data_IF_266842325722
#
_entry.id   IF_266842325722
#
_cell.length_a   1.000
_cell.length_b   1.000
_cell.length_c   1.000
_cell.angle_alpha   90.00
_cell.angle_beta   90.00
_cell.angle_gamma   90.00
#
_symmetry.space_group_name_H-M   'P 1'
#
loop_
_entity.id
_entity.type
_entity.pdbx_description
1 polymer ?
#
# COMPACT_ATOMS: atom_id res chain seq x y z
N UNK A 1 -3.19 1.17 -25.89
CA UNK A 1 -2.43 1.05 -24.09
C UNK A 1 -1.47 2.29 -24.11
N UNK A 2 -1.53 2.98 -22.83
CA UNK A 2 -0.67 4.09 -22.62
C UNK A 2 -0.26 4.24 -21.33
N UNK A 3 0.77 4.99 -20.93
CA UNK A 3 0.89 4.74 -19.33
C UNK A 3 0.51 5.81 -18.36
N UNK A 4 0.61 5.07 -17.46
CA UNK A 4 -0.30 6.01 -16.45
C UNK A 4 0.58 5.51 -15.07
N UNK A 5 0.91 6.82 -14.41
CA UNK A 5 1.63 7.24 -12.97
C UNK A 5 0.75 6.65 -11.59
N UNK A 6 1.09 6.01 -11.52
CA UNK A 6 0.39 5.41 -9.81
C UNK A 6 1.49 5.52 -8.54
N UNK A 7 0.50 6.32 -7.34
CA UNK A 7 1.53 5.74 -5.86
C UNK A 7 0.62 4.71 -5.29
N UNK A 8 0.75 3.69 -5.64
CA UNK A 8 0.22 2.92 -4.57
C UNK A 8 0.57 2.28 -3.29
N UNK A 9 1.38 3.34 -2.63
CA UNK A 9 1.47 3.37 -0.80
C UNK A 9 1.21 4.73 -0.37
N UNK A 10 0.92 4.37 0.52
CA UNK A 10 0.60 6.21 1.11
C UNK A 10 -0.19 5.86 2.49
N UNK A 11 0.25 6.60 3.14
CA UNK A 11 -0.38 6.62 4.37
C UNK A 11 -1.03 8.21 4.28
N UNK A 12 -2.48 7.68 5.29
CA UNK A 12 -3.21 8.68 6.26
C UNK A 12 -2.98 9.27 7.42
N UNK A 13 -3.81 9.76 8.26
CA UNK A 13 -3.63 10.53 9.54
C UNK A 13 -4.23 9.15 10.34
N UNK A 14 -4.41 8.34 10.00
CA UNK A 14 -5.26 6.95 10.73
C UNK A 14 -3.75 6.16 11.41
N UNK A 15 -2.97 6.06 10.08
CA UNK A 15 -1.24 5.37 10.13
C UNK A 15 -0.76 6.31 11.57
N UNK A 16 -0.24 5.72 12.78
CA UNK A 16 0.52 6.45 13.50
C UNK A 16 1.91 7.10 13.47
N UNK A 17 2.20 6.97 12.08
CA UNK A 17 3.30 7.80 11.81
C UNK A 17 2.85 8.99 11.00
N UNK A 18 1.20 9.34 10.01
CA UNK A 18 1.44 9.88 9.31
C UNK A 18 0.90 11.30 9.97
N UNK A 19 1.15 12.23 9.38
CA UNK A 19 0.81 13.69 9.41
C UNK A 19 -0.61 14.04 9.56
N UNK A 20 -0.53 15.33 10.73
CA UNK A 20 -2.09 15.48 10.87
C UNK A 20 -2.85 16.04 9.78
N UNK A 21 -1.99 16.46 9.03
CA UNK A 21 -2.23 16.68 7.14
C UNK A 21 -2.58 15.99 6.39
N UNK A 22 -2.09 15.01 6.75
CA UNK A 22 -2.46 13.37 5.73
C UNK A 22 -4.39 13.31 5.80
N UNK A 23 -5.03 14.38 5.25
CA UNK A 23 -6.37 14.37 5.33
C UNK A 23 -7.25 13.91 4.00
N UNK A 24 -8.01 13.37 3.63
CA UNK A 24 -8.74 12.83 2.56
C UNK A 24 -8.05 13.74 1.74
N UNK A 25 -9.31 14.97 2.31
CA UNK A 25 -8.90 15.79 0.80
C UNK A 25 -7.67 16.48 0.50
N UNK A 26 -6.75 16.46 1.45
CA UNK A 26 -5.45 16.99 1.16
C UNK A 26 -4.38 15.99 0.30
N UNK A 27 -4.63 15.07 0.55
CA UNK A 27 -3.97 13.74 -0.26
C UNK A 27 -4.15 14.01 -1.60
N UNK A 28 -5.98 13.73 -2.16
CA UNK A 28 -6.56 13.93 -3.08
C UNK A 28 -5.76 15.12 -4.17
N UNK A 29 -5.50 16.21 -3.17
CA UNK A 29 -5.45 17.29 -3.66
C UNK A 29 -4.02 17.01 -4.23
N UNK A 30 -2.84 16.96 -3.36
CA UNK A 30 -1.36 16.55 -3.50
C UNK A 30 -1.20 16.16 -4.63
N UNK A 31 -1.98 14.54 -5.10
CA UNK A 31 -2.03 13.71 -5.99
C UNK A 31 -2.08 14.16 -7.05
N UNK A 32 -3.38 14.71 -7.76
CA UNK A 32 -3.68 15.82 -8.57
C UNK A 32 -2.17 16.11 -8.77
N UNK A 33 -2.35 17.59 -7.97
CA UNK A 33 -1.01 18.78 -7.97
C UNK A 33 0.54 17.88 -8.89
N UNK A 34 0.56 16.42 -8.66
CA UNK A 34 1.83 15.68 -8.57
C UNK A 34 1.69 15.05 -10.07
N UNK A 35 0.54 15.12 -10.29
CA UNK A 35 0.05 14.43 -11.88
C UNK A 35 -0.14 12.74 -12.14
N UNK A 36 -0.53 12.38 -10.97
CA UNK A 36 -0.87 10.88 -10.45
C UNK A 36 -2.12 10.38 -11.24
N UNK A 37 -2.27 9.61 -11.97
CA UNK A 37 -3.52 9.29 -12.33
C UNK A 37 -4.06 8.08 -11.02
N UNK A 38 -3.08 7.27 -10.40
CA UNK A 38 -3.81 6.37 -9.44
C UNK A 38 -3.49 7.03 -8.38
N UNK A 39 -3.84 6.38 -7.00
CA UNK A 39 -3.34 6.26 -5.80
C UNK A 39 -3.85 5.36 -4.52
N UNK A 40 -3.01 5.03 -4.06
CA UNK A 40 -3.75 3.91 -3.38
C UNK A 40 -3.31 4.39 -1.75
N UNK A 41 -4.09 4.39 -0.45
CA UNK A 41 -4.41 4.48 0.17
C UNK A 41 -3.84 2.78 1.62
N UNK A 42 -2.92 2.93 1.99
CA UNK A 42 -2.63 1.93 2.70
C UNK A 42 -2.06 2.18 4.66
N UNK A 43 -2.82 2.27 4.88
CA UNK A 43 -2.74 2.67 6.13
C UNK A 43 -1.94 1.25 7.07
N UNK A 44 -1.33 1.46 8.13
CA UNK A 44 -0.81 0.49 8.81
C UNK A 44 -2.27 -0.28 9.82
N UNK A 45 -2.09 -1.75 9.04
CA UNK A 45 -3.30 -2.78 9.65
C UNK A 45 -4.63 -2.39 9.91
N UNK A 46 -5.15 -1.22 8.78
CA UNK A 46 -6.17 -0.74 8.95
C UNK A 46 -6.56 -0.49 7.50
N UNK A 47 -7.69 -0.29 7.12
CA UNK A 47 -8.30 0.27 6.08
C UNK A 47 -9.59 1.57 6.52
N UNK A 48 -9.62 1.72 7.33
CA UNK A 48 -10.77 2.73 8.35
C UNK A 48 -10.72 4.01 7.40
N UNK A 49 -9.64 4.72 6.85
CA UNK A 49 -9.76 5.97 6.44
C UNK A 49 -10.04 5.99 4.91
N UNK A 50 -9.83 4.48 3.91
CA UNK A 50 -9.92 4.61 2.89
C UNK A 50 -11.21 5.07 1.95
N UNK A 51 -12.37 4.59 2.86
CA UNK A 51 -13.78 4.91 1.54
C UNK A 51 -13.72 6.29 1.61
N UNK A 52 -13.41 7.25 2.49
CA UNK A 52 -13.81 8.79 2.63
C UNK A 52 -12.85 9.37 1.45
N UNK A 53 -11.40 8.62 1.20
CA UNK A 53 -10.61 9.53 0.72
C UNK A 53 -11.14 8.58 -1.15
N UNK A 54 -11.76 7.64 -1.33
CA UNK A 54 -12.16 7.01 -2.31
C UNK A 54 -13.11 7.57 -2.86
N UNK A 55 -14.20 7.91 -1.88
CA UNK A 55 -15.38 8.72 -2.10
C UNK A 55 -14.92 10.63 -2.90
N UNK A 56 -13.69 11.07 -1.86
CA UNK A 56 -12.97 12.31 -2.42
C UNK A 56 -12.66 12.26 -3.72
N UNK A 57 -11.71 11.44 -4.04
CA UNK A 57 -10.54 10.34 -5.31
C UNK A 57 -12.35 10.64 -6.66
N UNK A 58 -13.03 10.25 -6.47
CA UNK A 58 -14.29 9.68 -7.39
C UNK A 58 -14.60 11.25 -7.94
N UNK A 59 -14.70 11.99 -6.78
CA UNK A 59 -15.43 12.91 -7.08
C UNK A 59 -14.47 14.27 -8.05
N UNK A 60 -13.60 14.30 -7.78
CA UNK A 60 -12.23 14.67 -8.16
C UNK A 60 -11.55 14.48 -9.33
N UNK A 61 -11.96 13.06 -9.99
CA UNK A 61 -11.77 12.13 -11.57
C UNK A 61 -10.28 11.64 -10.60
N UNK A 62 -10.16 11.20 -9.98
CA UNK A 62 -8.73 10.46 -9.32
C UNK A 62 -9.07 9.02 -9.04
N UNK A 63 -8.35 8.28 -9.68
CA UNK A 63 -8.33 6.86 -9.10
C UNK A 63 -7.79 6.44 -7.85
N UNK A 64 -8.88 5.99 -7.22
CA UNK A 64 -8.11 5.79 -5.22
C UNK A 64 -8.29 4.55 -4.99
N UNK A 65 -7.51 3.74 -4.49
CA UNK A 65 -7.80 2.22 -4.17
C UNK A 65 -7.31 1.60 -2.93
N UNK A 66 -8.60 1.31 -2.36
CA UNK A 66 -8.23 0.95 -0.83
C UNK A 66 -7.47 -0.31 -0.49
N UNK A 67 -6.68 -0.21 0.68
CA UNK A 67 -5.62 -1.03 0.81
C UNK A 67 -5.23 -1.07 2.29
N UNK A 68 -4.29 -2.05 2.62
CA UNK A 68 -3.66 -1.47 3.93
C UNK A 68 -1.96 -2.23 4.14
N UNK A 69 -1.38 -1.10 4.29
CA UNK A 69 0.41 -1.72 4.54
C UNK A 69 0.50 -3.16 6.21
N UNK A 70 0.65 -3.81 5.60
CA UNK A 70 0.62 -4.99 7.16
C UNK A 70 1.97 -5.17 7.36
N UNK A 71 2.06 -5.37 8.50
CA UNK A 71 3.44 -5.78 9.45
C UNK A 71 3.23 -6.88 9.85
N UNK A 72 3.79 -8.21 8.79
CA UNK A 72 3.38 -9.35 8.96
C UNK A 72 4.10 -9.95 10.71
N UNK A 73 3.73 -11.37 10.74
CA UNK A 73 4.37 -11.99 11.83
C UNK A 73 5.48 -12.00 11.85
N UNK A 74 6.42 -11.96 10.81
CA UNK A 74 7.92 -12.65 10.28
C UNK A 74 7.98 -11.05 10.29
N UNK A 75 7.71 -9.73 10.83
CA UNK A 75 8.14 -8.17 11.14
C UNK A 75 7.96 -7.69 9.49
N UNK A 76 7.69 -7.97 8.81
CA UNK A 76 7.65 -7.92 7.03
C UNK A 76 6.41 -7.04 6.90
N UNK A 77 6.54 -6.10 5.96
CA UNK A 77 6.22 -4.86 5.47
C UNK A 77 5.34 -5.53 3.92
N UNK A 78 3.86 -5.50 4.12
CA UNK A 78 3.32 -5.93 2.88
C UNK A 78 2.00 -5.12 2.26
N UNK A 79 2.05 -4.59 1.26
CA UNK A 79 1.10 -3.91 0.94
C UNK A 79 -0.21 -4.81 0.33
N UNK A 80 -1.37 -4.65 1.02
CA UNK A 80 -2.74 -4.90 0.11
C UNK A 80 -3.59 -3.96 -0.60
N UNK A 81 -4.47 -4.62 -1.47
CA UNK A 81 -5.46 -3.82 -2.40
C UNK A 81 -6.65 -4.21 -2.59
N UNK A 82 -7.81 -3.67 -2.61
CA UNK A 82 -8.87 -4.04 -2.86
C UNK A 82 -9.54 -3.37 -4.20
N UNK A 83 -10.40 -4.09 -4.96
CA UNK A 83 -11.59 -3.39 -6.06
C UNK A 83 -12.89 -3.01 -5.54
N UNK A 84 -13.40 -3.43 -4.40
CA UNK A 84 -14.36 -3.59 -4.41
C UNK A 84 -14.45 -3.01 -2.24
N UNK A 85 -15.47 -1.89 -1.71
CA UNK A 85 -15.85 -1.54 -0.34
C UNK A 85 -15.79 -2.90 0.43
N UNK A 86 -16.76 -3.61 -0.27
CA UNK A 86 -17.46 -4.55 0.62
C UNK A 86 -15.86 -6.04 0.83
N UNK A 87 -15.09 -6.03 -0.52
CA UNK A 87 -13.76 -6.97 -0.09
C UNK A 87 -12.56 -6.64 1.17
N UNK A 88 -12.75 -4.78 1.01
CA UNK A 88 -12.24 -4.01 1.67
C UNK A 88 -12.54 -4.02 3.52
N UNK A 89 -13.97 -4.11 3.80
CA UNK A 89 -14.51 -4.32 4.62
C UNK A 89 -14.18 -5.76 5.31
N UNK A 90 -14.28 -6.84 4.48
CA UNK A 90 -13.84 -7.73 4.49
C UNK A 90 -12.94 -8.41 5.12
N UNK A 91 -11.97 -7.61 4.68
CA UNK A 91 -10.15 -7.44 4.72
C UNK A 91 -9.81 -7.18 6.27
N UNK A 92 -10.67 -6.14 6.21
CA UNK A 92 -10.61 -5.43 7.79
C UNK A 92 -11.25 -6.35 8.89
N UNK A 93 -11.86 -6.92 9.34
CA UNK A 93 -12.38 -8.25 9.85
C UNK A 93 -11.15 -9.25 10.71
N UNK A 94 -10.16 -9.40 8.90
CA UNK A 94 -9.23 -10.33 9.20
C UNK A 94 -8.04 -9.50 10.16
N UNK A 95 -8.09 -8.26 9.56
CA UNK A 95 -7.02 -7.38 10.55
C UNK A 95 -7.51 -7.59 11.66
N UNK A 96 -8.60 -6.78 11.67
CA UNK A 96 -8.95 -6.73 13.63
C UNK A 96 -9.17 -7.83 14.27
N UNK A 97 -9.08 -8.93 13.70
CA UNK A 97 -9.00 -10.80 14.54
C UNK A 97 -7.24 -10.89 14.53
N UNK A 98 -6.95 -10.77 13.44
CA UNK A 98 -5.45 -11.15 13.68
C UNK A 98 -4.40 -9.32 14.63
N UNK A 99 -4.43 -8.70 14.69
CA UNK A 99 -4.43 -7.74 15.12
C UNK A 99 -4.05 -7.86 17.31
N UNK A 100 -2.81 -7.89 17.94
CA UNK A 100 -3.13 -7.71 19.36
C UNK A 100 -3.81 -6.40 20.03
N UNK A 101 -4.38 -7.25 21.00
CA UNK A 101 -4.79 -6.28 22.26
C UNK A 101 -3.44 -5.53 22.59
N UNK A 102 -2.74 -4.88 22.08
CA UNK A 102 -2.16 -3.60 22.80
C UNK A 102 -2.09 -2.34 22.38
N UNK A 103 -2.19 -2.02 23.30
CA UNK A 103 -3.14 -0.44 23.44
C UNK A 103 -2.19 0.24 22.99
N UNK A 104 -2.59 1.31 21.83
CA UNK A 104 -1.56 2.60 21.53
C UNK A 104 -1.02 3.51 22.93
N UNK A 105 0.10 4.06 22.61
CA UNK A 105 0.39 5.55 23.42
C UNK A 105 0.50 6.89 22.23
N UNK A 106 -0.89 7.74 22.48
CA UNK A 106 -0.26 8.64 21.49
C UNK A 106 0.73 9.33 21.29
N UNK A 107 1.01 9.50 22.96
CA UNK A 107 2.07 10.69 23.04
C UNK A 107 3.38 9.76 22.88
N UNK A 108 3.28 8.90 22.45
CA UNK A 108 4.85 8.02 21.87
C UNK A 108 4.62 7.79 20.35
N UNK A 109 3.47 7.36 20.45
CA UNK A 109 3.07 6.65 18.63
C UNK A 109 2.61 7.83 17.58
N UNK A 110 1.69 8.75 18.19
CA UNK A 110 1.02 9.51 17.30
C UNK A 110 -0.80 8.88 17.75
N UNK A 111 -1.47 10.22 17.39
CA UNK A 111 -2.43 9.56 17.33
C UNK A 111 -3.14 8.47 16.48
N UNK A 112 -3.82 7.54 16.23
CA UNK A 112 -4.53 6.59 14.98
C UNK A 112 -6.31 7.27 15.05
N UNK A 113 -6.45 8.20 14.49
CA UNK A 113 -7.50 8.72 13.74
C UNK A 113 -8.02 8.58 12.59
N UNK A 114 -8.92 7.93 12.00
CA UNK A 114 -9.85 8.22 11.30
C UNK A 114 -11.14 9.64 10.85
N UNK A 115 -10.87 10.90 9.37
CA UNK A 115 -12.06 11.56 9.47
C UNK A 115 -13.06 11.42 8.17
N UNK A 116 -13.73 12.07 8.67
CA UNK A 116 -14.41 12.38 7.13
C UNK A 116 -14.00 13.64 6.39
N UNK A 117 -14.68 14.16 5.29
CA UNK A 117 -13.87 15.19 4.35
C UNK A 117 -14.45 16.67 5.14
N UNK A 118 -14.56 16.69 6.22
CA UNK A 118 -15.00 17.86 6.58
C UNK A 118 -13.65 18.06 7.98
N UNK A 119 -12.51 16.79 7.90
CA UNK A 119 -11.26 16.75 9.44
C UNK A 119 -12.12 16.69 10.26
N UNK A 120 -13.46 16.01 10.01
CA UNK A 120 -14.10 15.65 11.95
C UNK A 120 -13.48 14.17 11.88
N UNK A 121 -13.25 14.56 13.14
CA UNK A 121 -12.56 12.84 14.00
C UNK A 121 -13.68 11.83 14.00
N UNK A 122 -14.22 10.89 12.93
CA UNK A 122 -15.18 10.06 12.56
C UNK A 122 -14.72 8.54 14.09
N UNK A 123 -13.48 8.36 13.96
CA UNK A 123 -13.46 7.62 15.01
C UNK A 123 -11.76 7.06 15.57
N UNK A 124 -11.04 6.55 16.26
CA UNK A 124 -10.15 6.00 16.60
C UNK A 124 -9.80 5.18 16.82
N UNK A 125 -8.55 4.32 16.52
CA UNK A 125 -8.22 2.82 16.86
C UNK A 125 -7.35 2.57 17.88
N UNK A 126 -7.76 2.14 19.30
CA UNK A 126 -6.90 2.17 20.67
C UNK A 126 -6.09 1.15 20.78
N UNK A 127 -5.81 -0.03 19.41
CA UNK A 127 -4.70 -0.63 19.55
C UNK A 127 -3.99 -0.13 18.81
N UNK A 128 -2.51 -0.73 19.09
CA UNK A 128 -1.44 -0.25 18.27
C UNK A 128 -1.41 -0.61 16.77
N UNK A 129 -1.14 -0.17 15.77
CA UNK A 129 -1.70 -0.28 14.31
C UNK A 129 0.21 -0.38 13.66
N UNK A 130 0.88 -0.19 14.41
CA UNK A 130 2.14 -0.56 14.02
C UNK A 130 2.80 -2.12 14.65
N UNK A 131 1.69 -2.61 15.43
CA UNK A 131 1.79 -3.79 15.69
C UNK A 131 1.90 -5.16 14.36
N UNK A 132 3.10 -6.18 14.80
CA UNK A 132 2.95 -7.02 13.68
C UNK A 132 1.61 -8.19 14.07
N UNK A 133 1.24 -8.49 13.28
CA UNK A 133 0.17 -9.41 13.30
C UNK A 133 0.14 -10.65 13.51
N UNK A 134 -1.24 -11.33 14.12
CA UNK A 134 -0.89 -12.74 14.44
C UNK A 134 -1.32 -13.39 12.76
N UNK A 135 -0.51 -13.37 11.90
CA UNK A 135 -0.73 -13.76 10.53
C UNK A 135 0.82 -13.58 10.23
N UNK A 136 1.12 -14.89 9.34
CA UNK A 136 2.15 -14.78 8.13
C UNK A 136 1.93 -14.04 7.24
N UNK A 137 3.43 -13.73 6.55
CA UNK A 137 3.07 -12.98 4.86
C UNK A 137 2.03 -13.98 4.13
N UNK A 138 2.18 -15.55 4.28
CA UNK A 138 1.64 -16.71 3.40
C UNK A 138 0.29 -16.53 3.98
N UNK A 139 -0.11 -16.47 5.09
CA UNK A 139 -1.43 -16.35 5.69
C UNK A 139 -2.25 -14.81 5.51
N UNK A 140 -1.51 -14.02 4.90
CA UNK A 140 -2.08 -12.84 4.47
C UNK A 140 -2.13 -12.46 2.84
N UNK A 141 -0.63 -12.59 2.40
CA UNK A 141 -1.15 -13.35 0.82
C UNK A 141 -2.38 -14.15 0.84
N UNK A 142 -2.30 -15.49 1.15
CA UNK A 142 -3.60 -16.28 0.77
C UNK A 142 -5.00 -15.61 1.32
N UNK A 143 -4.93 -14.79 2.04
CA UNK A 143 -6.55 -13.87 2.69
C UNK A 143 -6.79 -12.53 1.17
N UNK A 144 -5.94 -11.96 1.10
CA UNK A 144 -5.51 -11.26 -0.18
C UNK A 144 -6.27 -11.48 -1.40
N UNK A 145 -5.73 -13.16 -1.95
CA UNK A 145 -6.46 -13.39 -3.13
C UNK A 145 -7.72 -14.01 -3.30
N UNK A 146 -8.02 -15.03 -1.55
CA UNK A 146 -9.35 -15.15 -1.66
C UNK A 146 -10.29 -14.27 -1.80
N UNK A 147 -9.95 -12.60 -1.55
CA UNK A 147 -10.61 -11.46 -1.67
C UNK A 147 -10.34 -10.70 -3.01
N UNK A 148 -9.55 -11.55 -3.72
CA UNK A 148 -9.76 -11.11 -5.31
C UNK A 148 -8.60 -9.89 -5.44
N UNK A 149 -8.27 -9.27 -4.10
CA UNK A 149 -7.08 -8.27 -4.30
C UNK A 149 -5.76 -8.62 -4.69
N UNK A 150 -4.67 -7.73 -4.70
CA UNK A 150 -3.59 -7.52 -4.79
C UNK A 150 -2.87 -7.82 -3.76
N UNK A 151 -1.56 -8.23 -3.71
CA UNK A 151 -0.72 -8.28 -2.61
C UNK A 151 1.01 -8.33 -3.23
N UNK A 152 1.77 -7.71 -2.30
CA UNK A 152 3.19 -7.58 -2.61
C UNK A 152 3.58 -6.89 -1.54
N UNK A 153 4.93 -7.21 -1.29
CA UNK A 153 5.97 -7.11 -0.27
C UNK A 153 6.69 -5.55 -0.71
N UNK A 154 6.45 -4.44 0.85
CA UNK A 154 6.34 -3.47 0.66
C UNK A 154 8.32 -2.85 0.89
N UNK A 155 8.66 -1.98 -0.26
CA UNK A 155 10.06 -1.16 0.10
C UNK A 155 10.88 -2.69 0.68
N UNK A 156 11.04 -4.02 0.20
CA UNK A 156 11.76 -5.05 0.58
C UNK A 156 12.75 -4.46 0.62
N UNK A 157 13.95 -3.33 0.48
CA UNK A 157 15.33 -3.52 0.50
C UNK A 157 15.35 -2.50 1.97
N UNK A 158 14.34 -2.36 2.66
CA UNK A 158 14.44 -1.36 3.70
C UNK A 158 15.08 -1.88 5.12
N UNK A 159 16.24 -1.31 5.58
CA UNK A 159 16.70 -1.53 6.84
C UNK A 159 15.81 -2.07 8.13
N UNK A 160 14.78 -1.25 7.94
CA UNK A 160 13.53 -2.32 9.22
C UNK A 160 12.21 -2.88 8.22
N UNK A 161 11.57 -4.06 8.61
CA UNK A 161 10.68 -4.28 7.65
C UNK A 161 11.06 -4.48 6.58
N UNK A 162 12.01 -4.58 5.98
CA UNK A 162 11.89 -4.97 4.60
C UNK A 162 12.08 -6.21 4.69
N UNK A 163 11.90 -7.05 3.68
CA UNK A 163 11.59 -8.07 3.46
C UNK A 163 13.02 -9.07 3.58
N UNK A 164 14.26 -8.12 2.60
CA UNK A 164 15.47 -8.92 2.21
C UNK A 164 16.49 -8.91 3.73
N UNK A 165 16.23 -7.68 4.61
CA UNK A 165 16.73 -7.62 5.83
C UNK A 165 15.94 -8.55 6.86
N UNK A 166 15.01 -8.75 6.82
CA UNK A 166 14.20 -9.66 8.04
C UNK A 166 14.63 -11.46 7.62
N UNK A 167 14.19 -11.14 5.92
CA UNK A 167 14.19 -13.27 5.61
C UNK A 167 15.64 -13.51 5.03
N UNK A 168 16.18 -12.17 4.50
CA UNK A 168 17.40 -12.77 3.64
C UNK A 168 16.92 -12.50 2.51
N UNK A 169 16.46 -13.00 1.66
CA UNK A 169 15.64 -13.48 0.44
C UNK A 169 14.37 -13.21 0.53
N UNK A 170 14.03 -13.52 -1.16
CA UNK A 170 12.49 -13.19 -1.72
C UNK A 170 12.00 -15.06 -1.91
N UNK A 171 11.36 -15.08 -0.85
CA UNK A 171 10.60 -16.26 -0.67
C UNK A 171 10.19 -17.26 -2.21
N UNK A 172 10.81 -18.28 -2.59
CA UNK A 172 10.49 -18.78 -4.28
C UNK A 172 9.09 -18.98 -4.23
N UNK A 173 8.00 -19.65 -3.19
CA UNK A 173 7.06 -19.89 -3.88
C UNK A 173 6.24 -18.81 -2.74
N UNK A 174 6.26 -17.32 -2.65
CA UNK A 174 5.60 -16.15 -2.16
C UNK A 174 4.76 -15.89 -3.53
N UNK A 175 3.33 -15.58 -3.22
CA UNK A 175 2.05 -15.31 -3.98
C UNK A 175 2.29 -13.63 -3.96
N UNK A 176 2.69 -13.15 -4.58
CA UNK A 176 2.75 -11.39 -4.78
C UNK A 176 2.09 -11.13 -6.31
N UNK A 177 2.01 -9.81 -6.59
CA UNK A 177 2.18 -9.28 -7.81
C UNK A 177 3.07 -8.77 -8.50
N UNK A 178 3.57 -8.13 -6.96
CA UNK A 178 4.83 -7.47 -7.49
C UNK A 178 5.99 -7.90 -6.30
N UNK A 179 6.97 -6.98 -6.88
CA UNK A 179 8.23 -6.58 -5.50
C UNK A 179 8.19 -4.84 -5.48
N UNK A 180 8.10 -4.05 -4.19
CA UNK A 180 8.36 -3.05 -4.18
C UNK A 180 9.89 -2.45 -3.64
N UNK A 181 10.35 -1.37 -4.37
CA UNK A 181 11.93 -1.17 -3.78
C UNK A 181 11.59 0.17 -3.82
N UNK A 182 12.74 0.30 -2.52
CA UNK A 182 13.11 1.80 -2.47
C UNK A 182 14.63 2.23 -3.61
N UNK A 183 15.34 1.57 -3.73
CA UNK A 183 16.64 1.80 -3.92
C UNK A 183 17.31 1.28 -5.37
N UNK A 184 16.66 1.81 -6.40
CA UNK A 184 16.44 1.05 -7.85
C UNK A 184 17.72 0.38 -7.93
N UNK A 185 18.88 1.23 -7.93
CA UNK A 185 20.49 1.48 -8.78
C UNK A 185 21.33 0.69 -7.28
N UNK A 186 20.66 0.06 -6.05
CA UNK A 186 21.43 -1.03 -5.33
C UNK A 186 22.04 -1.84 -5.87
N UNK A 187 23.21 -2.68 -6.26
CA UNK A 187 23.76 -3.71 -6.34
C UNK A 187 22.96 -5.07 -6.04
N UNK A 188 22.08 -5.27 -4.97
CA UNK A 188 21.26 -6.57 -4.22
C UNK A 188 19.94 -6.14 -5.08
N UNK A 189 19.31 -5.46 -5.57
CA UNK A 189 18.24 -5.38 -5.97
C UNK A 189 18.52 -5.53 -7.35
N UNK A 190 19.53 -5.51 -8.04
CA UNK A 190 20.00 -6.25 -9.69
C UNK A 190 19.79 -7.75 -9.39
N UNK A 191 20.62 -8.43 -8.51
CA UNK A 191 20.37 -9.82 -7.93
C UNK A 191 19.23 -9.96 -8.26
N UNK A 192 17.97 -9.42 -6.82
CA UNK A 192 17.09 -9.71 -6.73
C UNK A 192 16.06 -9.77 -8.21
N UNK A 193 16.23 -9.00 -9.10
CA UNK A 193 15.50 -8.66 -10.31
C UNK A 193 16.09 -9.90 -11.16
N UNK A 194 17.17 -10.33 -11.13
CA UNK A 194 17.32 -11.68 -11.62
C UNK A 194 16.95 -13.18 -11.31
N UNK A 195 16.98 -13.07 -9.94
CA UNK A 195 16.41 -14.06 -9.70
C UNK A 195 15.13 -14.41 -9.52
N UNK A 196 14.28 -13.38 -9.57
CA UNK A 196 12.93 -12.78 -8.99
C UNK A 196 12.14 -12.54 -10.59
N UNK A 197 12.67 -12.97 -11.80
CA UNK A 197 12.35 -12.26 -12.76
C UNK A 197 11.28 -11.95 -13.38
N UNK A 198 9.95 -12.91 -12.84
CA UNK A 198 8.49 -13.41 -13.15
C UNK A 198 7.89 -12.06 -12.48
N UNK A 199 8.17 -11.34 -11.41
CA UNK A 199 8.13 -10.19 -10.85
C UNK A 199 7.96 -8.82 -11.12
N UNK A 200 6.94 -7.98 -11.56
CA UNK A 200 7.47 -6.80 -11.53
C UNK A 200 8.06 -5.58 -10.35
N UNK A 201 9.38 -5.04 -10.98
CA UNK A 201 9.40 -4.45 -9.86
C UNK A 201 9.10 -3.16 -9.91
N UNK A 202 8.55 -2.51 -8.64
CA UNK A 202 7.65 -1.04 -8.39
C UNK A 202 8.14 -0.39 -8.00
N UNK A 203 8.16 0.75 -7.49
CA UNK A 203 8.08 1.81 -6.41
C UNK A 203 7.46 2.69 -6.13
N UNK A 204 7.07 2.82 -5.05
CA UNK A 204 6.34 4.27 -4.49
C UNK A 204 6.57 5.24 -3.01
N UNK A 205 6.01 5.97 -3.13
CA UNK A 205 6.16 7.18 -1.91
C UNK A 205 6.54 6.69 -0.79
N UNK A 206 5.80 5.47 0.11
CA UNK A 206 5.87 5.48 0.89
C UNK A 206 5.42 6.91 2.33
N UNK A 207 4.49 7.54 1.56
CA UNK A 207 3.81 8.99 1.86
C UNK A 207 3.37 9.34 3.47
N UNK A 208 4.50 9.35 4.40
CA UNK A 208 3.66 10.29 5.42
C UNK A 208 3.03 11.58 5.94
N UNK A 209 3.62 12.05 4.89
CA UNK A 209 2.87 13.59 4.63
C UNK A 209 3.03 13.95 3.29
N UNK A 210 1.72 15.17 3.04
CA UNK A 210 1.44 15.34 1.95
C UNK A 210 2.57 15.67 0.81
N UNK A 211 3.73 16.11 0.93
CA UNK A 211 5.04 16.56 -0.09
C UNK A 211 5.13 15.37 -0.37
N UNK A 212 5.21 14.32 0.51
CA UNK A 212 6.15 13.34 0.63
C UNK A 212 5.23 12.33 -1.03
N UNK A 213 3.70 12.41 -1.36
CA UNK A 213 3.04 11.94 -2.29
C UNK A 213 3.43 12.02 -3.57
N UNK A 214 3.97 10.98 -4.24
CA UNK A 214 4.62 11.12 -5.68
C UNK A 214 5.60 10.94 -5.97
N UNK A 215 6.47 11.28 -4.61
CA UNK A 215 8.11 11.06 -4.85
C UNK A 215 8.59 10.34 -5.36
N UNK A 216 7.73 9.12 -5.45
CA UNK A 216 7.86 8.02 -5.99
C UNK A 216 7.00 7.07 -6.69
N UNK A 217 6.76 6.86 -7.54
CA UNK A 217 5.91 5.96 -8.51
C UNK A 217 6.24 5.15 -9.26
N UNK A 218 5.57 4.40 -9.30
CA UNK A 218 4.95 3.16 -10.90
C UNK A 218 4.76 3.74 -12.01
N UNK A 219 4.84 2.92 -12.82
CA UNK A 219 4.54 3.38 -14.15
C UNK A 219 4.00 1.85 -14.48
N UNK A 220 2.79 2.10 -15.22
CA UNK A 220 1.77 1.24 -15.46
C UNK A 220 1.04 1.57 -16.75
N UNK A 221 1.43 0.31 -17.85
CA UNK A 221 1.12 0.27 -18.72
C UNK A 221 -0.74 -0.14 -18.96
N UNK A 222 -1.72 0.42 -19.13
CA UNK A 222 -2.50 0.02 -19.55
C UNK A 222 -3.61 0.32 -20.39
N UNK A 223 -5.01 -0.20 -20.81
CA UNK A 223 -5.80 0.35 -21.58
C UNK A 223 -6.76 0.97 -20.97
N UNK A 224 -6.97 0.91 -20.11
CA UNK A 224 -8.00 1.86 -19.22
C UNK A 224 -7.60 1.55 -17.45
N UNK A 225 -8.24 2.89 -17.00
CA UNK A 225 -8.29 3.19 -15.26
C UNK A 225 -8.87 2.31 -14.98
N UNK A 226 -8.57 0.71 -14.48
CA UNK A 226 -9.53 -0.21 -13.95
C UNK A 226 -8.27 -1.17 -12.89
N UNK A 227 -8.89 -1.75 -11.45
CA UNK A 227 -7.90 -2.20 -10.73
C UNK A 227 -7.70 -3.71 -11.76
N UNK A 228 -8.88 -4.47 -12.46
CA UNK A 228 -8.25 -5.44 -13.42
C UNK A 228 -6.78 -5.35 -14.31
N UNK A 229 -6.52 -3.83 -15.06
CA UNK A 229 -5.87 -3.25 -16.16
C UNK A 229 -4.29 -3.26 -14.96
N UNK A 230 -4.33 -2.61 -14.05
CA UNK A 230 -3.78 -2.71 -12.86
C UNK A 230 -2.95 -4.43 -12.38
N UNK A 231 -4.02 -5.65 -11.87
CA UNK A 231 -3.10 -6.49 -12.09
C UNK A 231 -2.93 -7.11 -13.17
N UNK A 232 -3.29 -7.12 -14.14
CA UNK A 232 -2.76 -7.34 -15.31
C UNK A 232 -0.96 -6.82 -15.95
N UNK A 233 -1.13 -5.83 -15.39
CA UNK A 233 0.10 -4.69 -15.94
C UNK A 233 1.32 -5.39 -14.52
N UNK A 234 1.19 -5.07 -13.23
CA UNK A 234 2.27 -6.01 -11.91
C UNK A 234 2.43 -7.83 -12.66
N UNK A 235 1.23 -8.28 -13.27
CA UNK A 235 1.72 -9.46 -13.37
C UNK A 235 2.24 -9.76 -14.90
N UNK A 236 2.36 -9.03 -15.90
CA UNK A 236 2.86 -8.64 -16.98
C UNK A 236 1.98 -9.42 -18.07
N UNK A 237 1.16 -9.37 -18.15
CA UNK A 237 -0.52 -10.15 -19.03
C UNK A 237 -0.68 -9.69 -20.46
N UNK A 238 -0.68 -9.76 -21.24
CA UNK A 238 -0.99 -9.15 -22.50
C UNK A 238 -1.01 -8.42 -22.84
N UNK A 239 0.51 -7.99 -23.08
CA UNK A 239 0.99 -6.98 -22.98
C UNK A 239 0.92 -5.46 -22.52
N UNK A 240 0.68 -5.64 -21.15
CA UNK A 240 0.76 -4.97 -19.73
C UNK A 240 1.80 -5.05 -19.33
N UNK A 241 2.45 -3.66 -18.35
CA UNK A 241 3.32 -3.97 -17.86
C UNK A 241 3.86 -2.63 -16.78
N UNK A 242 4.26 -3.00 -15.90
CA UNK A 242 4.97 -2.24 -14.06
C UNK A 242 6.20 -2.24 -14.43
N UNK A 243 6.28 -0.92 -14.15
CA UNK A 243 7.81 -0.53 -14.19
C UNK A 243 8.10 0.33 -13.02
N UNK A 244 9.08 0.41 -11.92
CA UNK A 244 9.54 1.75 -11.16
C UNK A 244 9.57 3.35 -11.64
N UNK A 245 9.09 3.94 -11.70
CA UNK A 245 9.55 5.41 -11.96
C UNK A 245 10.94 5.88 -11.70
N UNK A 246 11.51 6.42 -12.71
CA UNK A 246 12.81 7.35 -12.11
C UNK A 246 12.48 8.49 -12.15
N UNK A 247 12.58 9.54 -11.48
CA UNK A 247 12.45 11.07 -11.40
C UNK A 247 13.63 11.49 -12.48
#
# INVERSE_FOLDING_TARGET
MKWYRADLHIHTVLSPCGGLDMTPERIVHEALKKKLDIIAITDHNSTKQCIEVMEVGEEKGLVVIGGSEINSREEVHCVTLFESIENLKEFQVFLDAKLPEILNKPEKFGHQVWVNRHEEIIGEEPRLLWSALNASIDEIASEVHRLNGLFFPAHIDRMINGMLRQLGFVPPDLQADALEVLFLNEPRIAEVKNQNSSFSIITNSDAHEPEHIGRRFTWLKMKELTFEEIRMALNHQDGREAKAGND
#
